data_IF_580508645241
#
_entry.id   IF_580508645241
#
_cell.length_a   1.000
_cell.length_b   1.000
_cell.length_c   1.000
_cell.angle_alpha   90.00
_cell.angle_beta   90.00
_cell.angle_gamma   90.00
#
_symmetry.space_group_name_H-M   'P 1'
#
loop_
_entity.id
_entity.type
_entity.pdbx_description
1 polymer ?
#
# COMPACT_ATOMS: atom_id res chain seq x y z
N UNK A 1 -7.26 -2.42 -1.48
CA UNK A 1 -6.13 -2.01 -2.40
C UNK A 1 -6.83 -1.00 -3.55
N UNK A 2 -7.35 -0.73 -3.93
CA UNK A 2 -7.46 0.79 -4.71
C UNK A 2 -7.96 2.29 -3.58
N UNK A 3 -9.08 1.67 -3.06
CA UNK A 3 -9.33 2.51 -1.37
C UNK A 3 -8.11 3.07 -0.76
N UNK A 4 -7.08 2.08 -0.27
CA UNK A 4 -6.07 2.37 0.68
C UNK A 4 -5.14 3.04 0.11
N UNK A 5 -4.83 2.76 -1.33
CA UNK A 5 -3.74 3.42 -1.99
C UNK A 5 -4.23 4.93 -2.61
N UNK A 6 -5.41 4.93 -2.84
CA UNK A 6 -6.42 6.29 -2.80
C UNK A 6 -5.92 7.39 -1.46
N UNK A 7 -6.36 6.37 -0.29
CA UNK A 7 -5.73 6.85 0.94
C UNK A 7 -4.67 7.64 1.36
N UNK A 8 -3.72 6.89 0.39
CA UNK A 8 -2.21 6.76 0.51
C UNK A 8 -2.37 7.85 -0.26
N UNK A 9 -2.38 8.22 -1.39
CA UNK A 9 -1.97 9.53 -2.08
C UNK A 9 -2.63 10.57 -1.76
N UNK A 10 -3.71 10.87 -0.98
CA UNK A 10 -4.26 11.86 -0.31
C UNK A 10 -3.59 11.96 0.76
N UNK A 11 -3.39 10.95 1.68
CA UNK A 11 -2.51 11.33 2.62
C UNK A 11 -1.10 11.88 2.28
N UNK A 12 -0.72 11.55 1.72
CA UNK A 12 1.00 12.22 0.75
C UNK A 12 0.91 13.60 0.21
N UNK A 13 -0.02 13.81 -0.07
CA UNK A 13 -0.97 15.45 -0.48
C UNK A 13 -0.78 16.93 0.40
N UNK A 14 -1.57 16.06 1.61
CA UNK A 14 -1.62 16.27 3.18
C UNK A 14 -0.60 16.59 3.97
N UNK A 15 0.45 15.26 3.56
CA UNK A 15 1.43 16.22 4.13
C UNK A 15 2.15 16.65 3.18
N UNK A 16 2.38 16.69 2.22
CA UNK A 16 3.26 17.71 0.80
C UNK A 16 2.78 18.84 1.28
N UNK A 17 0.99 19.52 1.79
CA UNK A 17 1.11 20.75 1.53
C UNK A 17 1.20 21.31 3.13
N UNK A 18 0.75 20.69 4.10
CA UNK A 18 1.12 20.94 5.58
C UNK A 18 2.10 21.66 5.98
N UNK A 19 2.28 22.03 7.12
CA UNK A 19 3.24 23.05 8.23
C UNK A 19 3.84 21.50 8.78
N UNK A 20 5.16 21.54 8.68
CA UNK A 20 6.01 20.21 9.48
C UNK A 20 5.49 20.04 10.43
N UNK A 21 5.77 21.04 11.32
CA UNK A 21 5.43 20.91 12.65
C UNK A 21 4.31 20.79 13.58
N UNK A 22 3.02 20.34 12.76
CA UNK A 22 1.62 19.72 12.83
C UNK A 22 1.63 19.30 12.26
N UNK A 23 2.25 18.36 11.34
CA UNK A 23 1.49 16.66 10.83
C UNK A 23 2.28 15.62 11.43
N UNK A 24 1.89 14.83 11.14
CA UNK A 24 1.91 12.95 11.95
C UNK A 24 2.02 12.31 10.96
N UNK A 25 3.53 11.62 10.97
CA UNK A 25 3.81 10.70 9.85
C UNK A 25 3.17 9.34 10.29
N UNK A 26 2.53 8.94 11.62
CA UNK A 26 1.93 7.99 11.67
C UNK A 26 0.63 7.18 11.08
N UNK A 27 0.10 8.21 10.70
CA UNK A 27 -1.14 7.81 9.85
C UNK A 27 -0.71 7.36 8.63
N UNK A 28 0.53 7.79 7.69
CA UNK A 28 0.94 7.34 6.29
C UNK A 28 1.96 6.06 6.55
N UNK A 29 2.16 5.48 7.39
CA UNK A 29 2.80 4.37 7.85
C UNK A 29 1.72 3.54 8.52
N UNK A 30 1.01 3.56 8.95
CA UNK A 30 -0.73 3.21 9.11
C UNK A 30 -0.70 2.32 8.36
N UNK A 31 -1.36 3.63 6.71
CA UNK A 31 -2.22 2.70 6.06
C UNK A 31 -1.05 2.17 4.92
N UNK A 32 0.44 2.22 4.92
CA UNK A 32 1.56 1.52 4.34
C UNK A 32 1.50 -0.07 5.01
N UNK A 33 1.12 0.09 6.08
CA UNK A 33 1.01 -1.42 6.86
C UNK A 33 -0.16 -1.97 6.80
N UNK A 34 -1.78 -1.83 6.19
CA UNK A 34 -2.79 -1.89 5.75
C UNK A 34 -2.57 -2.44 4.28
N UNK A 35 -1.97 -1.60 3.64
CA UNK A 35 -1.83 -2.17 2.14
C UNK A 35 -0.69 -3.18 1.99
N UNK A 36 0.09 -3.49 3.26
CA UNK A 36 0.97 -4.51 3.04
C UNK A 36 0.27 -5.68 3.61
N UNK A 37 -0.63 -5.88 4.41
CA UNK A 37 -0.99 -6.83 5.08
C UNK A 37 -2.08 -7.26 3.97
N UNK A 38 -3.25 -6.31 3.66
CA UNK A 38 -4.18 -6.82 2.70
C UNK A 38 -3.27 -7.31 1.26
N UNK A 39 -2.77 -6.86 0.67
CA UNK A 39 -1.99 -7.30 -0.51
C UNK A 39 -1.33 -9.04 0.06
N UNK A 40 -0.90 -9.37 1.49
CA UNK A 40 -0.55 -10.84 1.82
C UNK A 40 -1.63 -11.57 1.76
N UNK A 41 -2.92 -10.65 2.12
CA UNK A 41 -4.46 -11.76 2.26
C UNK A 41 -4.88 -11.83 0.84
N UNK A 42 -4.94 -11.11 -0.14
CA UNK A 42 -5.70 -10.87 -1.01
C UNK A 42 -4.33 -12.39 -1.97
N UNK A 43 -2.90 -12.10 -1.74
CA UNK A 43 -2.04 -13.42 -2.23
C UNK A 43 -2.35 -14.80 -1.76
N UNK A 44 -2.93 -14.90 -0.88
CA UNK A 44 -3.38 -15.90 -0.08
C UNK A 44 -4.44 -16.38 -0.33
N UNK A 45 -5.69 -15.61 -0.62
CA UNK A 45 -6.94 -16.33 -1.26
C UNK A 45 -6.41 -16.18 -2.49
N UNK A 46 -5.63 -15.60 -3.92
CA UNK A 46 -5.28 -15.98 -5.24
C UNK A 46 -4.96 -17.59 -5.44
N UNK A 47 -4.23 -17.78 -4.17
CA UNK A 47 -3.86 -19.10 -4.24
C UNK A 47 -4.40 -20.04 -4.16
N UNK A 48 -5.15 -20.10 -3.04
CA UNK A 48 -6.59 -20.73 -2.97
C UNK A 48 -7.53 -20.93 -3.97
N UNK A 49 -7.86 -20.10 -4.67
CA UNK A 49 -8.93 -19.83 -5.79
C UNK A 49 -8.71 -20.40 -6.98
N UNK A 50 -7.81 -20.04 -7.27
CA UNK A 50 -6.62 -20.93 -8.32
C UNK A 50 -6.43 -22.75 -7.60
N UNK A 51 -6.28 -23.00 -6.96
CA UNK A 51 -5.95 -24.16 -6.48
C UNK A 51 -7.56 -24.95 -6.40
N UNK A 52 -8.54 -24.40 -6.13
CA UNK A 52 -9.97 -24.63 -6.40
C UNK A 52 -10.58 -24.47 -7.57
N UNK A 53 -9.79 -23.98 -8.97
CA UNK A 53 -9.98 -23.81 -10.40
C UNK A 53 -11.27 -22.68 -10.85
N UNK A 54 -11.49 -21.80 -9.58
CA UNK A 54 -12.59 -20.66 -9.76
C UNK A 54 -11.82 -19.85 -11.04
N UNK A 55 -10.82 -19.71 -11.73
CA UNK A 55 -10.11 -19.10 -12.53
C UNK A 55 -9.29 -19.37 -12.96
N UNK A 56 -8.73 -19.15 -14.03
CA UNK A 56 -7.05 -19.90 -14.45
C UNK A 56 -6.00 -18.90 -13.74
N UNK A 57 -4.75 -19.59 -14.03
CA UNK A 57 -3.76 -19.08 -13.59
C UNK A 57 -3.29 -18.00 -14.13
N UNK A 58 -3.58 -17.75 -15.30
CA UNK A 58 -3.04 -16.52 -15.92
C UNK A 58 -4.48 -15.36 -15.92
N UNK A 59 -5.40 -15.36 -15.40
CA UNK A 59 -6.32 -14.56 -14.52
C UNK A 59 -5.58 -13.92 -12.92
N UNK A 60 -5.27 -15.05 -12.53
CA UNK A 60 -4.75 -15.16 -10.91
C UNK A 60 -3.44 -14.34 -11.33
N UNK A 61 -2.32 -14.60 -12.03
CA UNK A 61 -1.22 -13.80 -12.50
C UNK A 61 -1.64 -12.40 -12.35
N UNK A 62 -2.37 -11.79 -13.59
CA UNK A 62 -2.86 -10.24 -13.83
C UNK A 62 -3.48 -10.57 -12.71
N UNK A 63 -4.31 -10.70 -11.73
CA UNK A 63 -4.90 -10.01 -10.38
C UNK A 63 -4.08 -9.60 -9.42
N UNK A 64 -2.80 -10.68 -9.61
CA UNK A 64 -1.76 -10.56 -8.39
C UNK A 64 -1.40 -9.01 -8.76
N UNK A 65 -0.23 -8.92 -10.20
CA UNK A 65 -0.12 -7.82 -10.96
C UNK A 65 -0.55 -6.32 -10.69
N UNK A 66 -1.52 -6.02 -10.49
CA UNK A 66 -2.43 -5.01 -10.04
C UNK A 66 -2.56 -4.88 -8.90
N UNK A 67 -2.77 -5.60 -7.75
CA UNK A 67 -2.84 -5.61 -6.15
C UNK A 67 -0.80 -5.30 -6.17
N UNK A 68 0.53 -6.32 -6.87
CA UNK A 68 1.58 -5.46 -6.58
C UNK A 68 1.57 -4.41 -6.98
N UNK A 69 1.15 -3.45 -8.12
CA UNK A 69 1.24 -2.11 -8.42
C UNK A 69 0.71 -1.60 -7.50
N UNK A 70 -0.61 -1.67 -6.73
CA UNK A 70 -0.79 -0.71 -5.53
C UNK A 70 0.08 -0.77 -4.37
N UNK A 71 0.88 -2.05 -3.99
CA UNK A 71 1.23 -1.84 -2.95
C UNK A 71 2.68 -0.97 -3.46
N UNK A 72 3.63 -0.94 -4.30
CA UNK A 72 4.60 -0.53 -5.17
C UNK A 72 4.23 1.13 -4.80
N UNK A 73 3.06 1.47 -5.38
CA UNK A 73 2.67 2.44 -5.26
C UNK A 73 2.15 3.34 -3.63
N UNK A 74 1.87 2.16 -2.73
CA UNK A 74 2.41 2.71 -1.41
C UNK A 74 3.81 2.92 -0.85
N UNK A 75 4.46 2.23 -1.49
CA UNK A 75 5.99 2.00 -0.79
C UNK A 75 6.42 3.31 -1.27
N UNK A 76 5.87 3.98 -2.53
CA UNK A 76 6.70 5.02 -3.32
C UNK A 76 5.90 6.32 -2.31
N UNK A 77 4.91 6.36 -1.69
CA UNK A 77 4.37 7.62 -0.71
C UNK A 77 4.62 7.77 0.46
N UNK A 78 4.85 6.71 0.82
CA UNK A 78 6.00 6.09 2.15
C UNK A 78 7.69 6.95 1.66
N UNK A 79 8.01 6.85 0.55
CA UNK A 79 9.53 7.18 0.62
C UNK A 79 9.20 8.87 0.13
N UNK A 80 8.46 9.41 -0.44
CA UNK A 80 7.79 11.00 -0.58
C UNK A 80 7.61 11.35 1.37
N UNK A 81 6.22 10.78 1.88
CA UNK A 81 6.38 11.26 3.75
C UNK A 81 7.90 11.44 4.26
N UNK A 82 8.86 10.09 4.29
CA UNK A 82 10.27 10.24 4.66
C UNK A 82 11.19 11.01 4.59
N UNK A 83 11.19 11.17 3.09
CA UNK A 83 11.96 12.37 2.59
C UNK A 83 11.62 13.39 3.00
N UNK A 84 10.50 13.98 3.10
CA UNK A 84 9.59 15.43 3.84
C UNK A 84 9.98 15.75 5.32
N UNK A 85 9.86 14.89 5.65
CA UNK A 85 9.61 15.01 7.53
C UNK A 85 11.02 14.41 7.80
N UNK A 86 12.17 13.67 7.57
CA UNK A 86 13.72 13.55 7.84
C UNK A 86 13.35 12.86 8.72
N UNK A 87 12.32 11.82 8.58
CA UNK A 87 12.05 10.43 9.66
C UNK A 87 11.97 9.33 9.08
N UNK A 88 12.37 7.88 9.69
CA UNK A 88 11.96 6.47 8.71
C UNK A 88 11.31 5.84 9.53
N UNK A 89 10.26 4.84 8.52
CA UNK A 89 9.33 3.67 9.17
C UNK A 89 10.25 2.96 9.80
N UNK A 90 10.22 2.52 11.48
CA UNK A 90 10.99 1.31 11.64
C UNK A 90 9.86 0.48 11.40
N UNK A 91 10.45 -0.55 10.69
CA UNK A 91 9.96 -2.33 10.66
C UNK A 91 10.36 -2.79 12.17
N UNK A 92 8.71 -3.22 11.96
CA UNK A 92 8.11 -3.91 13.29
C UNK A 92 8.83 -5.38 13.42
#
# INVERSE_FOLDING_TARGET
MFELTDDSLTQMNLMLSGRRDKLDVNRSFNIENEINNYRNQLRSQNINDVSANEYTYAIGTMYMDIVSECEKLGDYVINVVEARMGTKQRDA
#
